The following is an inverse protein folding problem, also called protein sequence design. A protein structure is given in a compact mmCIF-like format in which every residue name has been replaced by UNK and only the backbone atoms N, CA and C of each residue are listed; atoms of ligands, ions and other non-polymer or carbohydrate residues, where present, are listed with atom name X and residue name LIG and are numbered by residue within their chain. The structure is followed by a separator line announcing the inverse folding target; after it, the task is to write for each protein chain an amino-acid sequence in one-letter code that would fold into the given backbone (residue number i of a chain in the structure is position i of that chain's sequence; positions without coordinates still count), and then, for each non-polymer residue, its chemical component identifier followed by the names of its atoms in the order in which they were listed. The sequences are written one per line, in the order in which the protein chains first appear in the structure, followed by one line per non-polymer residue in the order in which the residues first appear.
data_IF_945133915476
#
_entry.id   IF_945133915476
#
_cell.length_a   1.000
_cell.length_b   1.000
_cell.length_c   1.000
_cell.angle_alpha   90.00
_cell.angle_beta   90.00
_cell.angle_gamma   90.00
#
_symmetry.space_group_name_H-M   'P 1'
#
loop_
_entity.id
_entity.type
_entity.pdbx_description
1 polymer ?
#
# COMPACT_ATOMS: atom_id res chain seq x y z
N UNK A 1 -6.84 3.00 9.42
CA UNK A 1 -6.18 3.13 8.15
C UNK A 1 -6.63 4.48 7.75
N UNK A 2 -7.35 5.36 7.28
CA UNK A 2 -8.21 6.27 6.71
C UNK A 2 -7.76 7.88 8.12
N UNK A 3 -7.47 7.56 8.95
CA UNK A 3 -7.47 8.09 10.08
C UNK A 3 -5.77 8.75 10.34
N UNK A 4 -5.06 7.64 9.76
CA UNK A 4 -3.43 7.80 9.85
C UNK A 4 -2.81 8.61 8.75
N UNK A 5 -3.61 8.24 7.44
CA UNK A 5 -3.53 9.09 6.26
C UNK A 5 -3.85 10.82 6.49
N UNK A 6 -4.88 10.88 7.28
CA UNK A 6 -5.55 12.52 7.59
C UNK A 6 -4.42 13.18 8.63
N UNK A 7 -3.56 12.16 9.50
CA UNK A 7 -2.44 12.71 10.17
C UNK A 7 -1.57 13.27 9.78
N UNK A 8 -0.99 12.95 8.13
CA UNK A 8 -0.27 12.74 7.39
C UNK A 8 1.33 12.00 7.91
N UNK A 9 0.72 10.92 7.67
CA UNK A 9 2.01 10.47 7.99
C UNK A 9 3.14 10.12 6.83
N UNK A 10 4.27 9.72 6.71
CA UNK A 10 4.93 9.88 5.36
C UNK A 10 4.84 8.75 4.39
N UNK A 11 4.40 7.85 4.70
CA UNK A 11 3.96 6.76 4.55
C UNK A 11 2.88 5.42 5.00
N UNK A 12 2.28 4.40 4.48
CA UNK A 12 1.62 3.37 4.94
C UNK A 12 2.17 2.17 4.02
N UNK A 13 2.05 1.22 5.58
CA UNK A 13 2.14 -0.11 5.16
C UNK A 13 1.18 -0.98 5.65
N UNK A 14 0.64 -1.92 4.97
CA UNK A 14 -0.87 -2.85 5.90
C UNK A 14 0.12 -4.28 5.76
N UNK A 15 0.91 -4.65 7.12
CA UNK A 15 0.89 -5.71 7.07
C UNK A 15 0.09 -6.95 7.05
N UNK A 16 0.22 -7.89 6.11
CA UNK A 16 -0.97 -8.86 5.87
C UNK A 16 -0.02 -10.05 6.04
N UNK A 17 1.19 -9.93 6.27
CA UNK A 17 2.09 -11.37 6.81
C UNK A 17 0.98 -12.69 7.93
N UNK A 18 0.60 -12.13 8.63
CA UNK A 18 -0.41 -12.64 9.65
C UNK A 18 -1.48 -13.16 9.75
N UNK A 19 -2.06 -12.32 8.24
CA UNK A 19 -3.56 -12.64 7.79
C UNK A 19 -4.08 -13.59 7.47
N UNK A 20 -4.97 -14.62 8.25
CA UNK A 20 -5.57 -15.86 7.88
C UNK A 20 -6.20 -15.82 6.34
N UNK A 21 -7.26 -14.52 6.31
CA UNK A 21 -8.38 -14.70 5.34
C UNK A 21 -8.17 -13.32 5.27
N UNK A 22 -8.50 -12.74 3.59
CA UNK A 22 -9.08 -11.22 3.25
C UNK A 22 -9.90 -11.73 2.36
N UNK A 23 -11.42 -11.65 2.61
CA UNK A 23 -12.42 -11.50 1.51
C UNK A 23 -12.63 -9.89 0.55
N UNK A 24 -13.74 -10.50 -0.19
CA UNK A 24 -14.17 -9.05 -0.81
C UNK A 24 -14.20 -7.78 -0.10
N UNK A 25 -14.66 -7.79 1.55
CA UNK A 25 -14.90 -6.22 2.67
C UNK A 25 -13.24 -5.93 2.72
N UNK A 26 -12.09 -6.90 2.70
CA UNK A 26 -11.03 -6.26 3.29
C UNK A 26 -10.10 -5.93 1.81
N UNK A 27 -10.69 -6.38 0.50
CA UNK A 27 -10.13 -5.86 -0.70
C UNK A 27 -11.34 -4.31 -0.59
N UNK A 28 -12.05 -4.40 -0.26
CA UNK A 28 -12.11 -3.15 -0.46
C UNK A 28 -12.35 -1.87 0.72
N UNK A 29 -11.93 -2.21 1.79
CA UNK A 29 -10.66 -1.59 2.72
C UNK A 29 -9.82 -0.95 2.06
N UNK A 30 -9.32 -1.84 1.39
CA UNK A 30 -7.65 -1.62 0.63
C UNK A 30 -7.76 -0.17 -0.21
N UNK A 31 -8.79 -1.03 -1.25
CA UNK A 31 -9.01 0.07 -2.35
C UNK A 31 -9.15 1.57 -1.84
N UNK A 32 -10.02 1.55 -0.90
CA UNK A 32 -10.42 2.87 -0.40
C UNK A 32 -9.48 3.41 0.38
N UNK A 33 -8.55 2.88 1.09
CA UNK A 33 -7.29 3.49 1.51
C UNK A 33 -6.43 3.91 0.07
N UNK A 34 -6.52 2.88 -0.56
CA UNK A 34 -5.71 3.22 -1.72
C UNK A 34 -5.89 4.52 -2.36
N UNK A 35 -7.52 5.48 -2.39
CA UNK A 35 -7.36 5.99 -3.16
C UNK A 35 -7.45 7.71 -2.53
N UNK A 36 -7.49 7.05 -0.98
CA UNK A 36 -7.53 7.93 -0.37
C UNK A 36 -5.93 8.84 -0.07
N UNK A 37 -5.03 7.75 -0.44
CA UNK A 37 -3.59 7.84 -0.11
C UNK A 37 -3.09 8.25 -1.02
N UNK A 38 -3.48 8.26 -2.27
CA UNK A 38 -3.20 8.62 -3.98
C UNK A 38 -3.87 10.11 -3.63
N UNK A 39 -4.34 10.69 -2.99
CA UNK A 39 -5.18 11.56 -2.88
C UNK A 39 -4.74 12.88 -2.35
N UNK A 40 -3.89 12.04 -1.14
CA UNK A 40 -2.55 12.85 0.13
C UNK A 40 -1.63 12.71 -0.70
N UNK A 41 -1.10 11.82 -2.42
CA UNK A 41 0.25 12.05 -2.41
C UNK A 41 1.01 11.06 -1.31
N UNK A 42 0.23 10.04 -0.66
CA UNK A 42 1.54 9.34 0.26
C UNK A 42 1.08 7.85 -0.20
N UNK A 43 2.31 7.22 0.12
CA UNK A 43 2.61 5.70 -0.24
C UNK A 43 1.75 5.18 0.70
N UNK A 44 1.43 3.97 -0.65
CA UNK A 44 0.73 3.12 0.10
C UNK A 44 1.23 1.23 -0.56
N UNK A 45 1.49 0.86 0.75
CA UNK A 45 2.48 -0.51 0.27
C UNK A 45 1.71 -1.62 0.91
N UNK A 46 1.43 -2.89 0.83
CA UNK A 46 1.19 -4.08 1.06
C UNK A 46 2.27 -5.48 1.68
N UNK A 47 2.37 -5.34 2.64
CA UNK A 47 3.05 -6.73 3.08
C UNK A 47 2.27 -7.89 2.88
N UNK A 48 2.35 -8.67 1.70
CA UNK A 48 1.77 -9.57 1.46
C UNK A 48 2.23 -11.22 1.51
N UNK A 49 2.21 -11.88 2.05
CA UNK A 49 3.04 -13.50 2.20
C UNK A 49 3.26 -14.01 0.96
N UNK A 50 4.25 -14.79 -0.08
CA UNK A 50 4.45 -15.13 -0.86
C UNK A 50 3.21 -16.59 -0.93
N UNK A 51 2.66 -16.68 -0.38
CA UNK A 51 1.58 -18.05 -0.37
C UNK A 51 0.43 -18.11 0.37
N UNK A 52 -0.49 -18.69 0.23
CA UNK A 52 -1.42 -18.34 1.12
C UNK A 52 -2.68 -17.95 0.41
N UNK A 53 -3.93 -18.04 1.29
CA UNK A 53 -5.28 -17.86 1.24
C UNK A 53 -5.42 -15.92 0.84
N UNK A 54 -4.87 -15.37 1.13
CA UNK A 54 -5.06 -13.62 1.26
C UNK A 54 -4.12 -13.50 -0.20
N UNK A 55 -2.91 -13.80 -0.67
CA UNK A 55 -1.99 -14.07 -1.69
C UNK A 55 -3.20 -14.21 -2.99
N UNK A 56 -3.93 -15.64 -2.75
CA UNK A 56 -4.44 -15.60 -4.03
C UNK A 56 -5.51 -14.95 -4.22
N UNK A 57 -6.49 -14.40 -3.32
CA UNK A 57 -7.50 -13.34 -3.19
C UNK A 57 -7.25 -12.10 -4.33
N UNK A 58 -5.59 -11.72 -3.38
CA UNK A 58 -5.26 -10.61 -4.19
C UNK A 58 -4.86 -11.36 -5.60
N UNK A 59 -4.23 -12.16 -5.66
CA UNK A 59 -4.29 -12.46 -7.34
C UNK A 59 -5.72 -12.09 -8.25
N UNK A 60 -6.50 -13.02 -7.94
CA UNK A 60 -7.83 -12.95 -8.14
C UNK A 60 -8.65 -11.64 -8.41
N UNK A 61 -8.15 -10.47 -7.39
CA UNK A 61 -9.15 -9.02 -7.50
C UNK A 61 -7.54 -8.09 -8.24
N UNK A 62 -7.05 -8.73 -8.14
CA UNK A 62 -6.07 -7.70 -9.35
C UNK A 62 -5.44 -6.70 -8.43
N UNK A 63 -5.71 -6.73 -7.07
CA UNK A 63 -5.25 -5.61 -6.47
C UNK A 63 -4.06 -5.57 -6.45
N UNK A 64 -2.83 -6.49 -6.42
CA UNK A 64 -1.38 -5.93 -6.87
C UNK A 64 -1.12 -5.75 -7.81
N UNK A 65 -1.99 -4.81 -9.08
CA UNK A 65 -1.51 -4.41 -9.94
C UNK A 65 -2.12 -2.60 -9.54
N UNK A 66 -3.08 -2.61 -8.73
CA UNK A 66 -3.43 -1.34 -7.97
C UNK A 66 -2.60 -0.55 -7.06
N UNK A 67 -2.28 -1.68 -6.09
CA UNK A 67 -1.68 -0.92 -5.14
C UNK A 67 -0.25 -2.06 -5.03
N UNK A 68 1.09 -1.34 -4.83
CA UNK A 68 2.31 -2.25 -4.68
C UNK A 68 2.72 -3.11 -3.86
N UNK A 69 3.12 -4.38 -4.18
CA UNK A 69 2.73 -5.07 -2.70
C UNK A 69 4.63 -5.62 -2.56
N UNK A 70 4.95 -6.40 -1.49
CA UNK A 70 6.24 -7.36 -0.82
C UNK A 70 5.95 -8.12 -0.14
N UNK A 71 6.85 -9.38 -0.24
CA UNK A 71 6.48 -10.53 0.57
C UNK A 71 6.56 -10.50 1.72
N UNK A 72 7.45 -9.22 2.63
CA UNK A 72 7.48 -9.28 3.77
C UNK A 72 7.21 -7.71 4.05
N UNK A 73 7.37 -7.69 5.95
CA UNK A 73 6.75 -6.08 6.35
C UNK A 73 8.20 -5.50 5.85
N UNK A 74 9.82 -6.09 5.89
CA UNK A 74 11.27 -5.47 5.97
C UNK A 74 10.80 -4.67 4.27
N UNK A 75 10.33 -5.61 3.39
CA UNK A 75 10.63 -5.24 2.17
C UNK A 75 9.34 -4.67 1.73
N UNK A 76 8.05 -3.97 2.50
CA UNK A 76 7.19 -3.52 1.77
C UNK A 76 7.46 -1.69 2.75
N UNK A 77 8.42 -1.99 3.30
CA UNK A 77 8.93 -0.96 4.14
C UNK A 77 9.73 0.19 3.37
N UNK A 78 11.24 -0.75 2.99
CA UNK A 78 12.10 0.07 2.08
C UNK A 78 11.22 0.39 0.60
N UNK A 79 9.89 -0.39 0.03
CA UNK A 79 9.65 0.03 -1.08
C UNK A 79 8.91 1.42 -0.79
N UNK A 80 8.14 1.44 -0.04
CA UNK A 80 7.85 2.70 0.75
C UNK A 80 8.35 4.20 1.01
N UNK A 81 9.92 3.75 1.40
CA UNK A 81 10.61 4.93 1.54
C UNK A 81 11.13 5.06 0.53
N UNK A 82 11.10 4.14 -0.84
CA UNK A 82 11.25 4.40 -2.11
C UNK A 82 10.37 5.21 -3.10
N UNK A 83 9.19 4.95 -2.72
CA UNK A 83 8.39 6.03 -3.14
C UNK A 83 8.34 7.27 -2.76
N UNK A 84 7.96 7.69 -1.62
CA UNK A 84 8.19 8.59 -0.68
C UNK A 84 9.26 9.65 -1.61
N UNK A 85 10.40 9.07 -1.62
CA UNK A 85 11.67 10.08 -1.89
C UNK A 85 11.58 10.02 -3.59
N UNK A 86 11.17 9.47 -4.48
CA UNK A 86 10.41 9.67 -5.47
C UNK A 86 9.37 10.56 -6.08
N UNK A 87 8.59 10.57 -5.26
CA UNK A 87 7.48 11.62 -4.87
C UNK A 87 7.58 13.26 -4.73
N UNK A 88 8.95 13.01 -3.49
CA UNK A 88 9.72 14.42 -3.25
C UNK A 88 10.30 14.97 -4.57
N UNK A 89 11.05 14.31 -5.07
CA UNK A 89 11.79 14.70 -6.52
C UNK A 89 10.81 15.11 -7.18
N UNK A 90 9.86 14.28 -7.93
CA UNK A 90 8.75 14.57 -8.53
C UNK A 90 8.25 16.32 -8.28
N UNK A 91 7.45 16.31 -7.33
CA UNK A 91 7.19 17.73 -6.46
C UNK A 91 8.09 18.68 -6.62
N UNK A 92 9.68 18.57 -6.38
CA UNK A 92 10.31 19.73 -6.81
C UNK A 92 10.84 19.87 -8.15
N UNK A 93 10.61 19.08 -9.10
CA UNK A 93 10.85 19.59 -10.40
C UNK A 93 9.88 20.43 -11.34
N UNK A 94 8.46 20.38 -10.71
CA UNK A 94 7.22 20.44 -11.61
C UNK A 94 7.11 22.48 -10.30
N UNK A 95 8.07 22.77 -10.08
CA UNK A 95 7.42 24.62 -9.47
C UNK A 95 9.01 25.60 -10.07
N UNK A 96 9.26 25.03 -11.37
CA UNK A 96 10.68 26.03 -12.15
C UNK A 96 9.46 26.85 -13.54
#
# INVERSE_FOLDING_TARGET
MLRLLNTGVPALVLDLTGTRFCGASGVNVIVRTHLRAKALTTPLVLAVPETGSVRRVFEITEVSELVPTASDLAAACELACTRRTAGSLSAAQESS
#
